data_IF_205463662493
#
_entry.id   IF_205463662493
#
_cell.length_a   1.000
_cell.length_b   1.000
_cell.length_c   1.000
_cell.angle_alpha   90.00
_cell.angle_beta   90.00
_cell.angle_gamma   90.00
#
_symmetry.space_group_name_H-M   'P 1'
#
loop_
_entity.id
_entity.type
_entity.pdbx_description
1 polymer ?
#
# COMPACT_ATOMS: atom_id res chain seq x y z
N UNK A 1 80.30 -32.63 56.80
CA UNK A 1 78.76 -32.97 56.72
C UNK A 1 77.90 -32.19 57.43
N UNK A 2 77.59 -31.61 56.42
CA UNK A 2 76.25 -30.48 56.59
C UNK A 2 74.91 -30.83 55.85
N UNK A 3 74.10 -31.77 56.88
CA UNK A 3 72.78 -32.24 56.56
C UNK A 3 71.76 -30.95 56.32
N UNK A 4 71.56 -31.06 55.19
CA UNK A 4 70.64 -30.06 54.64
C UNK A 4 69.21 -30.57 54.99
N UNK A 5 68.27 -29.95 56.33
CA UNK A 5 66.75 -29.92 56.30
C UNK A 5 65.74 -29.88 54.77
N UNK A 6 65.14 -30.59 54.79
CA UNK A 6 64.27 -31.13 53.48
C UNK A 6 63.21 -29.46 54.10
N UNK A 7 62.85 -28.66 53.16
CA UNK A 7 61.71 -28.21 53.50
C UNK A 7 60.46 -28.81 53.28
N UNK A 8 59.35 -28.97 54.11
CA UNK A 8 58.06 -29.44 53.42
C UNK A 8 57.66 -28.41 52.31
N UNK A 9 57.31 -29.31 51.17
CA UNK A 9 56.57 -28.94 50.26
C UNK A 9 54.95 -28.84 50.79
N UNK A 10 54.40 -27.69 50.65
CA UNK A 10 53.01 -27.70 50.87
C UNK A 10 52.56 -27.71 49.80
N UNK A 11 51.47 -28.77 49.56
CA UNK A 11 50.59 -28.43 48.31
C UNK A 11 48.96 -27.82 48.69
N UNK A 12 48.90 -26.46 48.43
CA UNK A 12 47.94 -26.07 48.65
C UNK A 12 46.92 -26.12 46.75
N UNK A 13 45.72 -26.38 47.25
CA UNK A 13 44.78 -26.40 46.11
C UNK A 13 44.16 -25.26 46.66
N UNK A 14 44.01 -24.24 45.05
CA UNK A 14 43.78 -23.39 45.30
C UNK A 14 42.41 -23.06 44.33
N UNK A 15 41.23 -23.28 43.97
CA UNK A 15 39.93 -22.42 43.33
C UNK A 15 39.73 -21.15 43.44
N UNK A 16 40.15 -21.11 41.69
CA UNK A 16 40.10 -19.26 41.57
C UNK A 16 38.55 -19.32 40.92
N UNK A 17 37.80 -18.40 41.35
CA UNK A 17 36.58 -17.64 40.87
C UNK A 17 36.73 -16.62 40.35
N UNK A 18 37.00 -16.63 39.13
CA UNK A 18 36.50 -15.16 38.33
C UNK A 18 35.28 -14.79 38.10
N UNK A 19 34.67 -13.81 38.48
CA UNK A 19 33.70 -13.45 38.34
C UNK A 19 33.85 -12.21 37.62
N UNK A 20 33.77 -11.93 36.35
CA UNK A 20 33.77 -10.89 35.64
C UNK A 20 32.56 -10.11 35.86
N UNK A 21 32.81 -8.74 36.79
CA UNK A 21 31.80 -7.73 37.05
C UNK A 21 31.98 -7.27 35.56
N UNK A 22 30.96 -7.03 34.39
CA UNK A 22 31.00 -5.64 33.31
C UNK A 22 30.97 -4.66 34.42
N UNK A 23 32.50 -3.51 34.25
CA UNK A 23 32.28 -2.55 34.60
C UNK A 23 31.21 -1.64 33.62
N UNK A 24 30.61 -0.64 34.57
CA UNK A 24 28.93 0.10 33.81
C UNK A 24 29.98 1.25 32.13
N UNK A 25 31.12 1.57 32.20
CA UNK A 25 32.11 1.88 31.33
C UNK A 25 32.01 1.05 29.83
N UNK A 26 32.17 -0.24 29.98
CA UNK A 26 32.54 -1.29 29.15
C UNK A 26 30.99 -1.85 28.46
N UNK A 27 30.09 -1.25 29.17
CA UNK A 27 28.34 -1.79 28.96
C UNK A 27 28.01 0.02 28.36
N UNK A 28 27.93 0.64 28.68
CA UNK A 28 28.25 1.65 28.17
C UNK A 28 28.02 2.11 26.47
N UNK A 29 28.48 1.75 26.04
CA UNK A 29 28.74 1.82 24.27
C UNK A 29 27.15 0.98 23.79
N UNK A 30 27.42 -0.46 24.34
CA UNK A 30 26.82 -1.17 24.01
C UNK A 30 25.07 -0.88 24.17
N UNK A 31 24.95 -0.42 25.21
CA UNK A 31 23.74 0.16 25.47
C UNK A 31 23.00 1.25 24.75
N UNK A 32 24.24 2.19 24.69
CA UNK A 32 24.10 3.24 23.78
C UNK A 32 23.69 2.61 22.60
N UNK A 33 24.57 1.91 21.72
CA UNK A 33 23.74 1.47 20.79
C UNK A 33 22.52 0.47 20.29
N UNK A 34 22.26 -0.07 20.93
CA UNK A 34 20.91 -0.72 21.17
C UNK A 34 19.92 0.17 21.66
N UNK A 35 19.96 1.42 22.08
CA UNK A 35 18.58 2.04 22.38
C UNK A 35 18.88 3.07 20.90
N UNK A 36 20.18 3.50 20.36
CA UNK A 36 19.97 3.81 19.07
C UNK A 36 19.30 3.02 17.97
N UNK A 37 19.75 1.90 17.81
CA UNK A 37 18.83 0.90 17.05
C UNK A 37 17.10 0.64 17.40
N UNK A 38 17.27 0.99 18.51
CA UNK A 38 15.45 0.96 19.31
C UNK A 38 14.74 2.00 18.33
N UNK A 39 15.53 3.41 18.75
CA UNK A 39 15.01 4.95 18.10
C UNK A 39 15.19 4.24 16.83
N UNK A 40 16.12 3.82 15.95
CA UNK A 40 15.77 3.56 14.70
C UNK A 40 14.85 2.56 13.95
N UNK A 41 14.78 1.76 15.07
CA UNK A 41 13.68 0.89 14.43
C UNK A 41 12.43 1.35 14.73
N UNK A 42 11.93 2.21 15.72
CA UNK A 42 10.98 2.97 16.00
C UNK A 42 10.35 4.10 15.25
N UNK A 43 11.30 4.82 14.78
CA UNK A 43 11.37 5.88 13.82
C UNK A 43 10.74 4.98 11.99
N UNK A 44 11.58 4.00 11.25
CA UNK A 44 11.05 3.57 10.54
C UNK A 44 9.64 3.19 11.02
N UNK A 45 9.06 2.17 11.70
CA UNK A 45 7.88 1.84 12.09
C UNK A 45 6.78 2.75 11.94
N UNK A 46 7.06 4.04 12.67
CA UNK A 46 6.23 5.51 12.24
C UNK A 46 5.93 5.89 10.83
N UNK A 47 7.31 6.02 10.34
CA UNK A 47 7.11 6.00 8.51
C UNK A 47 6.58 5.38 8.13
N UNK A 48 6.74 3.88 8.26
CA UNK A 48 5.85 2.99 7.36
C UNK A 48 4.33 2.58 7.37
N UNK A 49 4.27 2.81 8.71
CA UNK A 49 2.44 3.59 9.57
C UNK A 49 2.33 4.62 8.19
N UNK A 50 2.77 5.91 8.44
CA UNK A 50 2.59 7.07 7.48
C UNK A 50 2.15 6.93 6.30
N UNK A 51 3.16 5.93 5.81
CA UNK A 51 3.32 5.77 4.48
C UNK A 51 2.03 4.94 4.32
N UNK A 52 1.29 3.53 5.16
CA UNK A 52 0.82 2.52 4.69
C UNK A 52 -0.42 3.33 5.27
N UNK A 53 -1.15 4.23 5.84
CA UNK A 53 -2.04 5.10 6.10
C UNK A 53 -2.18 6.00 5.06
N UNK A 54 -1.30 7.21 4.21
CA UNK A 54 -1.25 7.87 2.86
C UNK A 54 -2.38 7.15 2.41
N UNK A 55 -1.41 5.72 2.01
CA UNK A 55 -1.83 4.64 0.57
C UNK A 55 -2.92 4.37 0.83
N UNK A 56 -3.22 3.88 1.63
CA UNK A 56 -5.26 3.65 1.86
C UNK A 56 -6.29 4.86 1.58
N UNK A 57 -5.62 6.20 2.20
CA UNK A 57 -6.80 7.49 2.18
C UNK A 57 -6.20 7.69 0.57
N UNK A 58 -5.64 7.67 0.04
CA UNK A 58 -5.41 7.60 -1.43
C UNK A 58 -6.25 6.73 -2.40
N UNK A 59 -6.25 5.87 -1.98
CA UNK A 59 -6.51 4.60 -1.89
C UNK A 59 -8.34 5.04 -2.43
N UNK A 60 -9.17 5.15 -0.89
CA UNK A 60 -10.09 5.55 -0.85
C UNK A 60 -10.86 6.59 -1.51
N UNK A 61 -9.68 7.95 -1.92
CA UNK A 61 -10.08 8.72 -2.89
C UNK A 61 -10.04 8.19 -3.84
N UNK A 62 -9.65 7.54 -4.88
CA UNK A 62 -9.71 7.36 -5.39
C UNK A 62 -10.78 6.51 -6.58
N UNK A 63 -10.41 5.07 -5.18
CA UNK A 63 -12.46 4.46 -5.54
C UNK A 63 -13.69 5.48 -5.60
N UNK A 64 -13.36 6.42 -4.63
CA UNK A 64 -14.98 7.35 -4.68
C UNK A 64 -14.74 7.82 -5.71
N UNK A 65 -14.11 8.33 -6.35
CA UNK A 65 -13.92 9.54 -7.45
C UNK A 65 -14.03 9.14 -9.11
N UNK A 66 -13.59 7.34 -8.80
CA UNK A 66 -14.15 6.24 -10.10
C UNK A 66 -15.90 6.17 -9.87
N UNK A 67 -15.92 5.80 -8.77
CA UNK A 67 -17.29 6.11 -8.99
C UNK A 67 -18.55 6.80 -9.12
N UNK A 68 -18.20 8.21 -9.03
CA UNK A 68 -18.51 9.33 -9.14
C UNK A 68 -18.53 9.27 -10.66
N UNK A 69 -17.44 8.74 -11.17
CA UNK A 69 -16.86 9.26 -12.74
C UNK A 69 -18.15 7.81 -12.90
N UNK A 70 -18.10 6.88 -13.41
CA UNK A 70 -18.85 5.61 -13.32
C UNK A 70 -20.31 6.33 -13.67
N UNK A 71 -21.15 6.50 -12.53
CA UNK A 71 -22.17 7.18 -12.75
C UNK A 71 -22.59 7.80 -13.78
N UNK A 72 -21.60 9.24 -13.81
CA UNK A 72 -21.27 10.13 -14.65
C UNK A 72 -21.65 9.64 -16.24
N UNK A 73 -20.73 8.61 -16.62
CA UNK A 73 -20.97 8.07 -18.09
C UNK A 73 -21.88 7.10 -18.00
N UNK A 74 -22.15 6.44 -17.70
CA UNK A 74 -23.77 6.07 -17.10
C UNK A 74 -24.75 6.75 -17.94
N UNK A 75 -24.87 7.93 -17.01
CA UNK A 75 -26.04 8.95 -17.13
C UNK A 75 -25.96 8.92 -19.10
N UNK A 76 -24.78 9.99 -19.09
CA UNK A 76 -24.36 10.33 -20.55
C UNK A 76 -25.00 9.25 -21.34
N UNK A 77 -23.98 7.84 -21.24
CA UNK A 77 -24.67 6.82 -22.45
C UNK A 77 -26.17 6.38 -22.48
N UNK A 78 -26.69 6.66 -21.47
CA UNK A 78 -28.13 6.50 -21.39
C UNK A 78 -28.85 7.50 -22.22
N UNK A 79 -28.64 8.80 -22.00
CA UNK A 79 -28.98 10.30 -22.66
C UNK A 79 -28.78 10.06 -24.14
N UNK A 80 -27.57 9.51 -24.68
CA UNK A 80 -27.33 9.45 -25.87
C UNK A 80 -28.12 8.19 -26.80
N UNK A 81 -27.99 7.36 -25.79
CA UNK A 81 -28.92 6.07 -26.63
C UNK A 81 -30.40 6.55 -26.80
N UNK A 82 -30.86 7.47 -25.95
CA UNK A 82 -32.31 7.74 -26.18
C UNK A 82 -32.31 8.84 -27.36
N UNK A 83 -31.46 10.15 -27.37
CA UNK A 83 -31.18 10.91 -28.42
C UNK A 83 -31.18 9.78 -29.16
N UNK A 84 -29.91 8.90 -30.30
CA UNK A 84 -29.81 8.17 -30.83
C UNK A 84 -31.31 7.59 -31.47
N UNK A 85 -31.96 6.68 -30.65
CA UNK A 85 -33.33 6.20 -30.72
C UNK A 85 -34.12 7.35 -31.67
N UNK A 86 -34.33 8.28 -30.92
CA UNK A 86 -35.03 9.37 -31.13
C UNK A 86 -34.99 10.04 -32.83
N UNK A 87 -33.63 10.18 -33.04
CA UNK A 87 -32.79 10.34 -34.31
C UNK A 87 -33.09 9.55 -35.38
N UNK A 88 -33.28 8.22 -34.66
CA UNK A 88 -34.02 7.19 -35.61
C UNK A 88 -35.05 7.04 -36.23
N UNK A 89 -35.72 7.38 -35.19
CA UNK A 89 -37.64 7.51 -35.63
C UNK A 89 -37.23 9.05 -36.37
N UNK A 90 -37.07 9.46 -36.29
CA UNK A 90 -37.16 11.04 -37.03
C UNK A 90 -36.40 10.49 -38.54
N UNK A 91 -35.66 9.78 -38.60
CA UNK A 91 -34.89 9.51 -40.22
C UNK A 91 -35.82 8.67 -40.53
N UNK A 92 -36.38 7.78 -40.18
CA UNK A 92 -37.61 6.78 -41.05
C UNK A 92 -38.81 7.43 -41.23
N UNK A 93 -39.33 8.59 -40.34
CA UNK A 93 -40.16 9.23 -40.75
C UNK A 93 -39.68 10.37 -42.11
N UNK A 94 -38.54 10.42 -42.39
CA UNK A 94 -38.22 11.25 -43.68
C UNK A 94 -37.57 12.51 -42.98
N UNK A 95 -38.18 12.60 -41.60
CA UNK A 95 -37.57 14.42 -41.13
C UNK A 95 -35.89 14.58 -40.82
N UNK A 96 -35.03 13.62 -40.90
CA UNK A 96 -33.51 13.84 -40.52
C UNK A 96 -32.73 13.06 -41.44
N UNK A 97 -31.75 13.41 -41.91
CA UNK A 97 -30.99 13.05 -42.93
C UNK A 97 -29.84 12.22 -42.34
N UNK A 98 -29.63 10.94 -42.64
CA UNK A 98 -28.68 9.62 -43.16
C UNK A 98 -27.16 10.38 -42.19
N UNK A 99 -26.84 11.47 -42.76
CA UNK A 99 -25.39 11.93 -41.65
C UNK A 99 -25.40 12.04 -40.10
N UNK A 100 -26.82 12.99 -39.93
CA UNK A 100 -27.05 13.07 -38.64
C UNK A 100 -27.04 12.04 -37.33
N UNK A 101 -28.53 10.88 -38.21
CA UNK A 101 -28.51 9.62 -37.11
C UNK A 101 -27.51 8.97 -37.65
N UNK A 102 -26.58 9.41 -38.36
CA UNK A 102 -24.92 8.23 -38.31
C UNK A 102 -24.16 8.57 -37.18
N UNK A 103 -24.31 10.39 -36.94
CA UNK A 103 -23.69 11.35 -36.27
C UNK A 103 -24.27 10.58 -34.14
N UNK A 104 -25.36 10.31 -34.52
CA UNK A 104 -25.82 10.04 -33.23
C UNK A 104 -26.13 8.73 -32.65
N UNK A 105 -25.83 8.08 -33.47
CA UNK A 105 -25.36 6.64 -33.00
C UNK A 105 -23.85 6.13 -32.65
N UNK A 106 -23.37 6.99 -33.81
CA UNK A 106 -21.59 6.85 -33.11
C UNK A 106 -21.75 7.57 -31.83
N UNK A 107 -21.92 8.69 -31.40
CA UNK A 107 -21.75 9.23 -30.13
C UNK A 107 -22.51 8.59 -29.24
N UNK A 108 -24.12 7.48 -29.59
CA UNK A 108 -24.05 6.88 -28.76
C UNK A 108 -23.20 5.58 -28.45
N UNK A 109 -22.56 5.40 -29.67
CA UNK A 109 -21.59 3.99 -29.27
C UNK A 109 -20.05 4.56 -28.62
N UNK A 110 -19.75 5.47 -28.27
CA UNK A 110 -18.94 6.08 -28.16
C UNK A 110 -19.07 6.40 -26.62
N UNK A 111 -20.03 6.81 -25.95
CA UNK A 111 -20.18 7.22 -24.70
C UNK A 111 -20.87 5.91 -23.86
N UNK A 112 -21.42 4.88 -24.80
CA UNK A 112 -21.15 3.24 -23.95
C UNK A 112 -19.95 2.62 -23.82
N UNK A 113 -18.94 3.02 -24.86
CA UNK A 113 -17.62 2.94 -24.87
C UNK A 113 -17.15 3.00 -23.54
N UNK A 114 -17.34 4.54 -23.36
CA UNK A 114 -16.69 5.37 -21.62
C UNK A 114 -17.11 4.25 -20.69
N UNK A 115 -18.24 4.45 -20.78
CA UNK A 115 -19.13 3.74 -19.77
C UNK A 115 -18.54 2.58 -19.30
N UNK A 116 -17.68 1.59 -20.24
CA UNK A 116 -17.41 0.44 -19.83
C UNK A 116 -15.90 0.72 -19.39
N UNK A 117 -15.41 1.61 -19.59
CA UNK A 117 -14.01 1.83 -19.54
C UNK A 117 -13.64 2.22 -18.03
N UNK A 118 -15.03 3.46 -17.85
CA UNK A 118 -15.08 3.78 -16.36
C UNK A 118 -15.92 2.30 -15.66
N UNK A 119 -16.51 1.76 -15.60
CA UNK A 119 -16.43 0.18 -15.14
C UNK A 119 -15.36 -0.46 -14.50
N UNK A 120 -14.52 -0.91 -15.63
CA UNK A 120 -13.06 -0.98 -15.30
C UNK A 120 -12.02 -0.41 -14.72
N UNK A 121 -12.25 1.22 -15.12
CA UNK A 121 -11.28 1.74 -13.96
C UNK A 121 -12.20 1.82 -12.37
N UNK A 122 -13.24 1.60 -12.08
CA UNK A 122 -13.73 1.21 -10.61
C UNK A 122 -13.53 -0.09 -10.36
N UNK A 123 -13.28 -0.93 -10.54
CA UNK A 123 -13.09 -2.52 -10.81
C UNK A 123 -11.27 -1.76 -9.98
N UNK A 124 -10.61 -2.03 -11.16
CA UNK A 124 -9.11 -1.40 -10.51
C UNK A 124 -8.77 -0.64 -9.45
N UNK A 125 -9.47 0.32 -9.10
CA UNK A 125 -9.54 1.35 -8.02
C UNK A 125 -9.90 0.47 -6.95
N UNK A 126 -11.01 -0.21 -7.24
CA UNK A 126 -11.46 -1.19 -5.38
C UNK A 126 -10.06 -2.32 -5.26
N UNK A 127 -9.86 -3.09 -6.28
CA UNK A 127 -9.00 -3.66 -5.94
C UNK A 127 -7.51 -3.10 -5.29
N UNK A 128 -7.33 -2.18 -5.94
CA UNK A 128 -6.32 -1.27 -5.24
C UNK A 128 -6.51 -0.84 -4.09
N UNK A 129 -7.60 -0.98 -3.51
CA UNK A 129 -7.97 -0.24 -2.30
C UNK A 129 -8.40 -1.70 -1.60
N UNK A 130 -8.38 -2.97 -1.52
CA UNK A 130 -8.21 -4.26 -1.07
C UNK A 130 -6.66 -4.57 -0.50
N UNK A 131 -5.95 -3.99 -1.80
CA UNK A 131 -4.53 -4.50 -1.68
C UNK A 131 -3.63 -3.15 -0.68
N UNK A 132 -4.50 -1.92 -0.66
CA UNK A 132 -3.85 -1.19 0.20
C UNK A 132 -4.36 -1.76 1.72
N UNK A 133 -5.45 -2.36 1.69
CA UNK A 133 -6.32 -2.69 3.19
C UNK A 133 -5.33 -3.94 3.80
N UNK A 134 -4.70 -4.75 2.91
CA UNK A 134 -4.64 -6.13 3.48
C UNK A 134 -5.29 -7.15 3.26
N UNK A 135 -6.12 -7.00 2.10
CA UNK A 135 -7.18 -7.93 2.48
C UNK A 135 -6.74 -8.38 0.58
N UNK A 136 -5.94 -9.86 0.31
CA UNK A 136 -5.78 -10.40 -0.79
C UNK A 136 -7.45 -10.70 -1.86
N UNK A 137 -7.07 -10.90 -2.45
CA UNK A 137 -9.01 -11.34 -3.43
C UNK A 137 -8.71 -13.08 -3.64
#
# INVERSE_FOLDING_TARGET
>A
HEVAAGEPSTRGVGVALRIPFGTASRNEPLMAAAISELELAEATERELRQQVEGQVAAARVAEASARRQLGDQNRRAALLRERATLVEQSFQAGETALPEMLRALTAAAQAQAESARAQAALAQATSRLQQALGVMP
#
